data_IF_005867935075
#
_entry.id   IF_005867935075
#
_cell.length_a   1.000
_cell.length_b   1.000
_cell.length_c   1.000
_cell.angle_alpha   90.00
_cell.angle_beta   90.00
_cell.angle_gamma   90.00
#
_symmetry.space_group_name_H-M   'P 1'
#
loop_
_entity.id
_entity.type
_entity.pdbx_description
1 polymer ?
#
# COMPACT_ATOMS: atom_id res chain seq x y z
N UNK A 1 -75.65 27.28 -20.94
CA UNK A 1 -74.39 26.49 -21.77
C UNK A 1 -73.09 26.72 -21.67
N UNK A 2 -72.59 25.45 -20.75
CA UNK A 2 -71.13 25.30 -20.76
C UNK A 2 -69.64 25.48 -21.85
N UNK A 3 -69.24 25.46 -22.28
CA UNK A 3 -68.03 26.21 -21.35
C UNK A 3 -66.68 26.14 -22.93
N UNK A 4 -65.89 26.88 -22.58
CA UNK A 4 -64.20 26.38 -22.64
C UNK A 4 -63.21 26.41 -21.70
N UNK A 5 -62.37 25.77 -21.19
CA UNK A 5 -60.73 25.32 -21.28
C UNK A 5 -60.51 25.30 -22.84
N UNK A 6 -59.08 25.88 -22.98
CA UNK A 6 -57.69 25.07 -23.21
C UNK A 6 -56.28 25.67 -22.74
N UNK A 7 -55.84 24.75 -22.15
CA UNK A 7 -54.61 23.85 -23.12
C UNK A 7 -53.33 24.65 -22.09
N UNK A 8 -52.70 23.54 -21.20
CA UNK A 8 -51.05 23.22 -21.67
C UNK A 8 -50.16 23.93 -22.85
N UNK A 9 -49.10 25.11 -22.27
CA UNK A 9 -47.83 24.65 -22.58
C UNK A 9 -46.84 24.02 -21.81
N UNK A 10 -46.40 22.55 -22.23
CA UNK A 10 -45.12 22.53 -21.64
C UNK A 10 -44.27 22.75 -22.58
N UNK A 11 -42.53 22.60 -21.69
CA UNK A 11 -41.59 23.19 -22.90
C UNK A 11 -41.11 24.25 -22.48
N UNK A 12 -39.91 24.37 -21.53
CA UNK A 12 -38.48 23.77 -21.80
C UNK A 12 -37.73 24.33 -21.23
N UNK A 13 -37.02 25.10 -20.73
CA UNK A 13 -35.79 25.13 -20.64
C UNK A 13 -34.25 24.08 -19.31
N UNK A 14 -33.80 23.21 -20.11
CA UNK A 14 -32.20 22.81 -19.17
C UNK A 14 -31.41 23.22 -19.51
N UNK A 15 -30.52 23.63 -18.81
CA UNK A 15 -28.95 23.69 -18.57
C UNK A 15 -28.13 24.90 -19.53
N UNK A 16 -28.05 26.50 -18.84
CA UNK A 16 -26.90 26.76 -19.32
C UNK A 16 -25.27 26.39 -18.67
N UNK A 17 -24.76 25.37 -18.96
CA UNK A 17 -23.08 25.05 -19.03
C UNK A 17 -22.99 25.27 -20.56
N UNK A 18 -22.12 26.05 -20.88
CA UNK A 18 -20.65 26.13 -21.36
C UNK A 18 -19.87 27.18 -22.15
N UNK A 19 -18.48 27.33 -22.43
CA UNK A 19 -17.85 28.53 -22.69
C UNK A 19 -17.29 29.10 -21.85
N UNK A 20 -16.22 28.91 -21.76
CA UNK A 20 -14.89 29.29 -22.83
C UNK A 20 -13.60 28.07 -22.88
N UNK A 21 -13.73 27.32 -24.20
CA UNK A 21 -12.06 26.94 -24.33
C UNK A 21 -12.06 27.03 -25.95
N UNK A 22 -10.85 27.60 -26.24
CA UNK A 22 -10.33 27.91 -27.50
C UNK A 22 -8.49 27.81 -27.61
N UNK A 23 -8.77 26.41 -29.11
CA UNK A 23 -6.90 25.81 -28.79
C UNK A 23 -6.67 26.32 -29.70
N UNK A 24 -5.02 26.37 -29.58
CA UNK A 24 -4.27 26.00 -30.93
C UNK A 24 -3.22 25.16 -31.01
N UNK A 25 -3.14 23.89 -31.68
CA UNK A 25 -1.98 23.37 -32.09
C UNK A 25 -0.58 23.83 -32.42
N UNK A 26 0.68 23.30 -32.72
CA UNK A 26 1.19 21.70 -32.59
C UNK A 26 2.73 22.22 -33.16
N UNK A 27 3.29 21.45 -32.63
CA UNK A 27 4.56 20.88 -33.24
C UNK A 27 5.59 20.35 -32.58
N UNK A 28 6.54 19.29 -32.59
CA UNK A 28 7.30 18.39 -32.34
C UNK A 28 8.69 18.29 -32.80
N UNK A 29 9.46 18.43 -31.42
CA UNK A 29 10.83 17.63 -32.07
C UNK A 29 11.56 17.23 -30.67
N UNK A 30 12.11 16.26 -30.10
CA UNK A 30 13.60 15.76 -29.52
C UNK A 30 14.05 16.47 -28.38
N UNK A 31 14.28 15.64 -27.75
CA UNK A 31 15.65 15.85 -26.96
C UNK A 31 15.91 16.16 -25.29
N UNK A 32 15.77 14.90 -24.22
CA UNK A 32 17.05 15.07 -22.99
C UNK A 32 15.72 15.29 -21.79
N UNK A 33 16.33 14.35 -21.04
CA UNK A 33 16.70 13.98 -19.69
C UNK A 33 16.07 14.90 -18.53
N UNK A 34 15.45 14.58 -17.64
CA UNK A 34 15.70 14.74 -16.49
C UNK A 34 14.62 14.19 -15.44
N UNK A 35 14.30 13.28 -14.64
CA UNK A 35 13.83 12.90 -13.56
C UNK A 35 14.30 13.06 -12.31
N UNK A 36 13.82 13.91 -11.12
CA UNK A 36 13.77 14.08 -9.55
C UNK A 36 14.09 12.91 -8.95
N UNK A 37 15.34 12.42 -8.39
CA UNK A 37 16.07 11.75 -7.63
C UNK A 37 15.14 12.37 -6.17
N UNK A 38 14.78 11.01 -4.93
CA UNK A 38 14.94 11.20 -4.00
C UNK A 38 16.12 10.66 -2.78
N UNK A 39 17.13 11.35 -2.65
CA UNK A 39 18.35 11.10 -1.79
C UNK A 39 18.35 10.06 -1.76
N UNK A 40 19.77 9.10 -2.01
CA UNK A 40 20.37 8.10 -1.40
C UNK A 40 21.09 8.30 0.10
N UNK A 41 20.98 7.43 0.99
CA UNK A 41 21.59 7.08 2.31
C UNK A 41 21.75 5.22 2.53
N UNK A 42 22.62 4.35 1.74
CA UNK A 42 22.77 3.74 1.47
C UNK A 42 23.43 2.82 3.21
N UNK A 43 22.40 1.88 3.57
CA UNK A 43 23.21 0.73 4.00
C UNK A 43 22.35 -0.12 4.14
N UNK A 44 23.10 -1.25 4.19
CA UNK A 44 22.77 -3.09 4.08
C UNK A 44 21.46 -3.70 3.78
N UNK A 45 21.00 -3.55 2.19
CA UNK A 45 19.45 -4.07 1.70
C UNK A 45 19.06 -5.31 2.35
N UNK A 46 17.97 -5.05 3.55
CA UNK A 46 16.84 -6.13 3.03
C UNK A 46 15.80 -5.45 2.52
N UNK A 47 15.39 -6.29 1.72
CA UNK A 47 14.44 -5.82 0.62
C UNK A 47 13.14 -5.81 1.20
N UNK A 48 12.35 -4.80 1.29
CA UNK A 48 10.56 -4.66 2.46
C UNK A 48 10.24 -5.22 1.18
N UNK A 49 9.53 -6.75 1.77
CA UNK A 49 8.95 -7.48 0.80
C UNK A 49 7.34 -7.22 1.19
N UNK A 50 6.42 -6.72 0.46
CA UNK A 50 5.08 -6.16 1.05
C UNK A 50 4.82 -7.36 1.63
N UNK A 51 4.41 -7.53 2.84
CA UNK A 51 3.42 -8.32 3.88
C UNK A 51 2.59 -7.82 3.68
N UNK A 52 1.38 -7.26 3.15
CA UNK A 52 0.23 -6.98 2.91
C UNK A 52 -1.02 -7.62 1.89
N UNK A 53 -1.95 -7.71 2.30
CA UNK A 53 -3.02 -8.60 1.09
C UNK A 53 -4.35 -7.50 1.38
N UNK A 54 -4.90 -6.96 -0.13
CA UNK A 54 -6.17 -6.90 0.44
C UNK A 54 -7.30 -8.13 -0.79
N UNK A 55 -8.40 -8.79 -0.07
CA UNK A 55 -8.93 -9.45 -0.52
C UNK A 55 -10.23 -8.96 -1.80
N UNK A 56 -10.76 -10.07 -2.42
CA UNK A 56 -11.29 -9.19 -3.41
C UNK A 56 -13.08 -8.95 -2.75
N UNK A 57 -13.28 -9.02 -1.40
CA UNK A 57 -13.89 -8.20 -0.63
C UNK A 57 -13.62 -6.99 -0.51
N UNK A 58 -12.64 -6.25 -0.65
CA UNK A 58 -11.96 -4.98 -0.11
C UNK A 58 -11.54 -5.21 1.41
N UNK A 59 -11.64 -6.25 2.25
CA UNK A 59 -10.49 -6.27 2.84
C UNK A 59 -9.35 -6.67 2.76
N UNK A 60 -8.50 -5.69 4.31
CA UNK A 60 -7.08 -5.48 4.29
C UNK A 60 -6.56 -6.16 4.84
N UNK A 61 -5.57 -6.78 5.24
CA UNK A 61 -4.63 -7.37 5.80
C UNK A 61 -3.79 -7.07 5.52
N UNK A 62 -2.63 -6.73 7.21
CA UNK A 62 -1.03 -6.37 7.30
C UNK A 62 -0.63 -7.44 8.32
N UNK A 63 0.02 -8.32 7.88
CA UNK A 63 1.02 -8.74 9.01
C UNK A 63 2.72 -8.34 9.36
N UNK A 64 2.89 -7.02 8.67
CA UNK A 64 4.19 -6.61 9.12
C UNK A 64 4.45 -6.20 10.70
N UNK A 65 3.92 -6.17 11.49
CA UNK A 65 3.29 -6.25 13.20
C UNK A 65 3.78 -8.24 13.84
N UNK A 66 3.80 -8.75 12.66
CA UNK A 66 3.56 -10.43 13.03
C UNK A 66 5.28 -10.82 12.92
N UNK A 67 6.29 -9.97 11.69
CA UNK A 67 7.15 -10.07 11.48
C UNK A 67 8.63 -10.14 12.65
N UNK A 68 8.93 -11.07 13.06
CA UNK A 68 10.53 -11.15 13.78
C UNK A 68 11.31 -10.14 13.00
N UNK A 69 11.74 -9.43 14.08
CA UNK A 69 12.77 -8.32 13.29
C UNK A 69 14.45 -8.82 14.38
N UNK A 70 15.69 -8.40 13.62
CA UNK A 70 16.95 -8.10 14.32
C UNK A 70 17.07 -7.42 14.90
N UNK A 71 17.02 -7.12 16.04
CA UNK A 71 17.19 -5.94 16.91
C UNK A 71 18.94 -5.47 16.61
N UNK A 72 18.76 -4.05 15.87
CA UNK A 72 19.96 -3.47 15.57
C UNK A 72 20.56 -2.76 17.08
N UNK A 73 21.85 -2.72 16.95
CA UNK A 73 22.57 -2.18 18.46
C UNK A 73 22.03 -1.06 18.94
N UNK A 74 21.63 -0.40 19.92
CA UNK A 74 21.23 1.05 20.16
C UNK A 74 19.88 1.52 19.94
N UNK A 75 19.11 0.58 19.04
CA UNK A 75 17.64 1.18 18.62
C UNK A 75 16.82 0.67 19.62
N UNK A 76 15.67 1.27 20.28
CA UNK A 76 14.58 1.02 20.48
C UNK A 76 13.67 0.35 19.73
N UNK A 77 13.02 -0.76 19.99
CA UNK A 77 11.89 -0.90 18.87
C UNK A 77 10.22 -0.44 19.62
N UNK A 78 9.90 -0.78 18.69
CA UNK A 78 8.10 -0.34 19.16
C UNK A 78 7.83 -1.56 20.21
N UNK A 79 7.01 -0.80 20.98
CA UNK A 79 6.29 -1.86 22.36
C UNK A 79 5.62 -3.26 21.55
N UNK A 80 6.14 -4.49 21.88
CA UNK A 80 5.33 -5.76 21.23
C UNK A 80 5.90 -5.96 19.71
N UNK A 81 6.94 -5.20 19.63
CA UNK A 81 8.18 -5.79 18.33
C UNK A 81 8.40 -7.42 18.16
N UNK A 82 7.98 -8.54 17.71
CA UNK A 82 8.89 -9.80 18.25
C UNK A 82 10.57 -9.80 17.44
N UNK A 83 11.33 -10.36 18.17
CA UNK A 83 12.88 -9.87 17.89
C UNK A 83 12.88 -11.44 17.71
N UNK A 84 12.03 -12.23 17.88
CA UNK A 84 12.75 -14.14 18.25
C UNK A 84 12.11 -14.52 17.14
N UNK A 85 12.44 -15.64 16.56
CA UNK A 85 12.06 -16.53 15.52
C UNK A 85 10.47 -17.28 16.28
N UNK A 86 9.53 -17.87 15.01
CA UNK A 86 8.56 -18.33 16.01
C UNK A 86 9.09 -20.08 15.73
N UNK A 87 8.83 -21.04 16.65
CA UNK A 87 8.90 -22.25 16.89
C UNK A 87 7.93 -22.73 17.13
N UNK A 88 7.79 -23.77 16.01
CA UNK A 88 6.47 -24.69 15.95
C UNK A 88 7.08 -25.90 16.61
N UNK A 89 6.14 -26.62 17.01
CA UNK A 89 6.85 -28.04 17.72
C UNK A 89 5.87 -28.97 16.64
N UNK A 90 6.24 -29.78 16.39
CA UNK A 90 6.55 -30.87 15.53
C UNK A 90 6.08 -32.02 16.63
N UNK A 91 5.12 -32.34 16.85
CA UNK A 91 4.86 -33.13 17.58
C UNK A 91 4.87 -34.81 17.42
N UNK A 92 3.82 -34.83 16.07
CA UNK A 92 4.22 -36.30 15.21
C UNK A 92 5.33 -36.12 14.23
N UNK A 93 6.04 -35.18 14.21
CA UNK A 93 7.00 -35.26 13.36
C UNK A 93 8.63 -35.30 14.05
N UNK A 94 8.90 -35.19 15.35
CA UNK A 94 9.73 -35.24 16.21
C UNK A 94 10.84 -34.35 16.15
N UNK A 95 10.57 -33.61 15.31
CA UNK A 95 11.96 -32.18 15.15
C UNK A 95 10.79 -30.73 15.56
N UNK A 96 11.65 -29.71 16.10
CA UNK A 96 11.24 -28.26 16.40
C UNK A 96 11.35 -27.50 14.99
N UNK A 97 10.57 -27.16 14.15
CA UNK A 97 10.54 -26.27 13.22
C UNK A 97 10.97 -24.58 13.48
N UNK A 98 11.88 -23.98 12.91
CA UNK A 98 11.90 -22.51 13.16
C UNK A 98 11.69 -21.51 11.94
N UNK A 99 10.98 -20.45 12.17
CA UNK A 99 10.51 -20.00 10.69
C UNK A 99 10.35 -18.80 11.66
N UNK A 100 9.94 -17.74 10.45
CA UNK A 100 9.61 -16.24 10.38
C UNK A 100 8.12 -15.97 9.15
N UNK A 101 7.89 -14.80 9.68
CA UNK A 101 6.73 -14.39 9.09
C UNK A 101 7.13 -13.44 8.24
N UNK A 102 6.98 -13.64 6.10
CA UNK A 102 7.34 -12.71 5.39
C UNK A 102 8.85 -11.88 5.28
N UNK A 103 9.76 -12.63 6.17
CA UNK A 103 11.11 -12.01 6.07
C UNK A 103 12.02 -13.55 6.82
N UNK A 104 13.54 -13.79 6.61
CA UNK A 104 14.03 -14.35 6.81
C UNK A 104 14.29 -14.72 8.12
N UNK A 105 14.70 -16.30 8.99
CA UNK A 105 15.23 -16.03 10.05
C UNK A 105 15.79 -15.59 10.55
N UNK A 106 15.40 -14.77 11.89
CA UNK A 106 16.42 -13.90 12.35
C UNK A 106 17.96 -14.53 12.63
N UNK A 107 17.97 -15.51 13.75
CA UNK A 107 19.17 -16.38 14.05
C UNK A 107 19.86 -16.60 13.08
N UNK A 108 19.68 -16.08 11.56
CA UNK A 108 20.45 -17.01 10.26
C UNK A 108 20.70 -18.80 10.52
N UNK A 109 21.05 -18.91 9.10
CA UNK A 109 20.83 -20.66 9.20
C UNK A 109 22.21 -20.73 7.81
N UNK A 110 23.04 -21.22 8.31
CA UNK A 110 24.68 -21.74 7.75
C UNK A 110 24.58 -23.30 7.33
N UNK A 111 25.33 -24.07 6.34
CA UNK A 111 25.32 -24.79 5.92
C UNK A 111 23.69 -26.08 5.42
N UNK A 112 23.14 -24.92 5.09
CA UNK A 112 21.78 -25.78 4.10
C UNK A 112 21.85 -26.65 3.08
N UNK A 113 21.13 -27.93 3.60
CA UNK A 113 21.04 -28.74 2.36
C UNK A 113 20.77 -28.60 1.64
N UNK A 114 21.63 -28.41 0.46
CA UNK A 114 21.15 -28.68 -1.05
C UNK A 114 20.98 -26.84 -1.49
N UNK A 115 21.31 -26.07 -0.46
CA UNK A 115 21.23 -24.28 -1.20
C UNK A 115 22.24 -23.90 -0.90
N UNK A 116 22.42 -22.69 -2.03
CA UNK A 116 24.14 -22.26 -1.92
C UNK A 116 24.24 -21.04 -0.75
N UNK A 117 25.70 -20.95 -0.40
CA UNK A 117 25.55 -20.16 0.24
C UNK A 117 24.77 -18.54 0.59
N UNK A 118 24.11 -17.99 -0.99
CA UNK A 118 23.36 -17.10 -1.04
C UNK A 118 22.10 -17.21 -0.76
N UNK A 119 22.00 -18.31 -0.55
CA UNK A 119 20.72 -18.71 -0.70
C UNK A 119 20.06 -19.01 0.95
N UNK A 120 21.21 -18.94 2.04
CA UNK A 120 21.17 -19.17 3.12
C UNK A 120 20.52 -17.74 4.00
N UNK A 121 20.93 -16.34 3.42
CA UNK A 121 19.89 -15.42 4.39
C UNK A 121 18.45 -15.31 3.85
N UNK A 122 18.25 -15.86 3.13
CA UNK A 122 16.87 -15.89 2.58
C UNK A 122 15.96 -16.95 3.39
N UNK A 123 16.38 -17.86 3.94
CA UNK A 123 15.66 -19.10 4.44
C UNK A 123 14.54 -18.27 5.31
N UNK A 124 13.31 -18.86 4.67
CA UNK A 124 12.35 -18.05 5.62
C UNK A 124 11.57 -19.13 6.85
N UNK A 125 11.98 -20.28 7.07
CA UNK A 125 12.36 -21.55 7.98
C UNK A 125 13.08 -22.59 7.52
N UNK A 126 13.47 -23.87 8.46
CA UNK A 126 14.07 -24.38 8.81
C UNK A 126 13.86 -25.57 10.20
N UNK A 127 14.36 -26.71 10.06
CA UNK A 127 14.43 -27.37 10.88
C UNK A 127 15.77 -28.39 10.99
N UNK A 128 15.97 -28.93 12.19
CA UNK A 128 17.76 -29.91 12.14
C UNK A 128 16.84 -31.11 12.95
N UNK A 129 18.00 -31.64 11.38
CA UNK A 129 17.88 -33.28 11.75
C UNK A 129 18.71 -34.31 11.23
N UNK A 130 19.20 -35.14 12.34
CA UNK A 130 20.72 -35.62 12.35
C UNK A 130 21.62 -34.57 12.43
N UNK A 131 22.03 -33.49 13.04
CA UNK A 131 22.84 -32.15 12.45
C UNK A 131 23.12 -31.72 11.63
N UNK A 132 22.33 -31.85 10.70
CA UNK A 132 22.18 -31.29 9.46
C UNK A 132 20.40 -30.31 9.41
N UNK A 133 21.04 -29.34 8.49
CA UNK A 133 20.17 -27.91 8.78
C UNK A 133 19.10 -27.95 6.98
N UNK A 134 18.05 -28.40 7.42
CA UNK A 134 17.15 -28.48 6.18
C UNK A 134 16.10 -27.45 6.03
N UNK A 135 15.92 -26.35 4.90
CA UNK A 135 15.25 -25.52 4.39
C UNK A 135 14.26 -26.13 3.98
N UNK A 136 12.60 -25.34 4.54
CA UNK A 136 11.83 -25.66 4.01
C UNK A 136 11.22 -24.49 3.25
N UNK A 137 12.38 -23.59 2.87
CA UNK A 137 12.17 -22.47 1.88
C UNK A 137 12.24 -21.32 1.67
N UNK A 138 12.44 -20.26 0.93
CA UNK A 138 12.90 -19.02 0.56
C UNK A 138 11.35 -18.19 1.34
N UNK A 139 11.94 -17.04 1.91
CA UNK A 139 11.59 -16.07 2.49
C UNK A 139 10.56 -15.61 1.34
N UNK A 140 9.20 -15.34 1.31
CA UNK A 140 8.22 -14.41 0.70
C UNK A 140 7.30 -13.20 1.27
N UNK A 141 6.95 -12.51 1.21
CA UNK A 141 6.23 -10.91 1.26
C UNK A 141 4.57 -11.79 0.45
N UNK A 142 4.57 -12.58 -0.39
CA UNK A 142 3.43 -12.56 -1.16
C UNK A 142 2.48 -13.35 -0.50
N UNK A 143 1.26 -12.23 0.23
CA UNK A 143 0.15 -13.39 0.69
C UNK A 143 -0.84 -13.28 0.12
N UNK A 144 -1.28 -14.41 0.18
CA UNK A 144 -2.89 -14.80 -0.62
C UNK A 144 -4.03 -15.14 -0.24
N UNK A 145 -4.95 -14.18 -0.07
CA UNK A 145 -6.48 -14.41 0.55
C UNK A 145 -6.88 -15.53 0.01
N UNK A 146 -7.05 -16.30 0.54
CA UNK A 146 -8.60 -17.35 0.58
C UNK A 146 -9.37 -17.63 1.07
N UNK A 147 -10.52 -17.28 0.99
CA UNK A 147 -11.81 -16.93 1.53
C UNK A 147 -11.35 -16.19 2.34
N UNK A 148 -11.94 -16.82 3.57
CA UNK A 148 -11.51 -15.79 5.28
C UNK A 148 -10.02 -16.22 6.04
N UNK A 149 -9.51 -16.77 4.90
CA UNK A 149 -8.22 -17.27 6.09
C UNK A 149 -7.01 -16.35 4.42
N UNK A 150 -5.46 -16.06 5.40
CA UNK A 150 -4.61 -15.56 4.35
C UNK A 150 -3.48 -16.77 4.19
N UNK A 151 -3.19 -17.23 3.13
CA UNK A 151 -2.07 -18.38 2.90
C UNK A 151 -0.85 -17.37 1.85
N UNK A 152 0.33 -18.36 3.07
CA UNK A 152 1.65 -17.56 2.52
C UNK A 152 2.40 -18.99 2.14
N UNK A 153 3.11 -18.73 1.45
CA UNK A 153 3.54 -19.90 0.54
C UNK A 153 5.40 -19.69 0.39
N UNK A 154 6.18 -20.46 1.07
CA UNK A 154 7.76 -20.24 1.10
C UNK A 154 8.13 -21.95 0.25
N UNK A 155 8.95 -21.49 -0.84
CA UNK A 155 9.14 -22.20 -2.04
C UNK A 155 10.85 -22.67 -2.32
N UNK A 156 11.42 -23.60 -3.32
CA UNK A 156 12.66 -23.68 -2.89
C UNK A 156 13.61 -23.86 -1.71
N UNK A 157 12.90 -24.60 -0.68
CA UNK A 157 13.83 -25.01 0.32
C UNK A 157 14.87 -26.20 -0.28
N UNK A 158 15.45 -27.01 0.85
CA UNK A 158 16.05 -28.27 0.71
C UNK A 158 15.73 -29.44 -0.48
N UNK A 159 16.14 -30.14 -1.07
CA UNK A 159 15.89 -30.90 -2.00
C UNK A 159 14.87 -32.26 -1.08
N UNK A 160 14.07 -32.64 -1.47
CA UNK A 160 13.42 -33.71 -0.62
C UNK A 160 13.70 -34.88 -0.76
N UNK A 161 13.78 -35.95 0.20
CA UNK A 161 14.33 -37.01 0.14
C UNK A 161 13.95 -37.87 -0.73
N UNK A 162 14.80 -38.71 -1.65
CA UNK A 162 13.83 -39.55 -2.31
C UNK A 162 13.74 -40.60 -1.84
N UNK A 163 12.13 -40.91 -2.15
CA UNK A 163 11.37 -42.37 -1.66
C UNK A 163 12.52 -43.20 -1.45
N UNK A 164 12.46 -43.51 -0.17
CA UNK A 164 13.06 -45.21 0.27
C UNK A 164 12.74 -45.75 -0.87
N UNK A 165 13.81 -46.79 -1.04
CA UNK A 165 13.63 -47.98 -2.32
C UNK A 165 12.70 -49.02 -2.10
N UNK A 166 12.50 -48.97 -0.81
CA UNK A 166 10.72 -49.76 -0.76
C UNK A 166 9.48 -49.15 -1.21
N UNK A 167 9.52 -47.93 -1.57
CA UNK A 167 8.16 -47.76 -2.32
C UNK A 167 8.10 -47.60 -3.85
N UNK A 168 9.50 -47.86 -4.56
CA UNK A 168 9.61 -47.90 -5.73
C UNK A 168 8.73 -49.67 -6.10
N UNK A 169 9.06 -50.74 -4.94
CA UNK A 169 8.23 -51.53 -5.01
C UNK A 169 6.74 -51.35 -4.91
N UNK A 170 5.99 -50.70 -4.50
CA UNK A 170 5.02 -50.50 -4.25
C UNK A 170 4.51 -49.36 -5.49
N UNK A 171 5.12 -48.31 -5.88
CA UNK A 171 4.44 -48.09 -7.45
C UNK A 171 4.86 -48.60 -8.13
N UNK A 172 5.83 -49.52 -8.38
CA UNK A 172 5.72 -50.78 -9.41
C UNK A 172 4.55 -51.87 -9.45
N UNK A 173 4.40 -51.98 -8.31
CA UNK A 173 2.84 -52.85 -7.87
C UNK A 173 1.57 -52.11 -8.27
N UNK A 174 1.18 -51.01 -7.76
CA UNK A 174 0.36 -50.33 -7.92
C UNK A 174 0.29 -49.80 -9.66
N UNK A 175 1.54 -50.18 -10.34
CA UNK A 175 1.16 -50.00 -11.78
C UNK A 175 0.60 -51.43 -12.50
N UNK A 176 0.81 -52.09 -12.22
CA UNK A 176 0.42 -53.52 -12.34
C UNK A 176 -0.62 -54.30 -11.75
N UNK A 177 -2.15 -53.48 -11.04
CA UNK A 177 -3.22 -53.58 -10.78
C UNK A 177 -4.03 -52.79 -12.31
N UNK A 178 -3.74 -52.95 -12.87
CA UNK A 178 -5.37 -52.23 -14.31
C UNK A 178 -5.40 -53.75 -15.06
N UNK A 179 -6.40 -54.06 -15.10
CA UNK A 179 -6.93 -55.23 -15.91
C UNK A 179 -6.02 -55.59 -17.18
N UNK A 180 -5.54 -56.82 -17.42
CA UNK A 180 -5.06 -57.23 -18.53
C UNK A 180 -6.00 -56.80 -20.09
N UNK A 181 -6.26 -56.06 -20.47
CA UNK A 181 -6.86 -55.62 -21.76
C UNK A 181 -7.29 -54.15 -22.08
N UNK A 182 -6.91 -52.77 -21.65
CA UNK A 182 -6.88 -51.81 -21.38
C UNK A 182 -5.41 -50.64 -22.10
N UNK A 183 -4.92 -50.89 -23.50
CA UNK A 183 -4.45 -50.13 -23.99
C UNK A 183 -4.64 -49.05 -23.65
N UNK A 184 -4.28 -47.87 -23.04
CA UNK A 184 -4.26 -46.85 -23.27
C UNK A 184 -3.87 -45.97 -24.36
N UNK A 185 -4.30 -45.62 -25.82
CA UNK A 185 -3.44 -44.96 -26.98
C UNK A 185 -3.11 -43.42 -26.66
N UNK A 186 -1.78 -43.31 -26.21
CA UNK A 186 -1.71 -41.67 -26.19
C UNK A 186 -0.78 -41.20 -27.49
N UNK A 187 -1.94 -40.45 -28.07
CA UNK A 187 -1.95 -39.76 -29.75
C UNK A 187 -0.48 -38.62 -28.96
N UNK A 188 0.34 -38.85 -29.70
CA UNK A 188 1.77 -38.27 -29.75
C UNK A 188 1.39 -37.88 -30.87
N UNK A 189 1.07 -36.25 -31.41
CA UNK A 189 0.95 -35.37 -32.33
C UNK A 189 2.47 -35.32 -32.57
N UNK A 190 3.24 -36.06 -33.48
CA UNK A 190 4.51 -34.86 -34.07
C UNK A 190 4.87 -35.69 -35.24
N UNK A 191 5.01 -34.75 -35.87
CA UNK A 191 5.02 -34.53 -37.30
C UNK A 191 6.30 -34.37 -37.58
N UNK A 192 6.87 -35.54 -38.58
CA UNK A 192 7.94 -36.41 -39.19
C UNK A 192 9.25 -35.59 -39.23
N UNK A 193 10.16 -35.56 -38.96
CA UNK A 193 11.21 -35.30 -40.28
C UNK A 193 12.38 -36.63 -40.10
N UNK A 194 12.62 -37.44 -40.79
CA UNK A 194 13.91 -38.43 -41.55
C UNK A 194 15.32 -37.59 -41.63
N UNK A 195 16.03 -38.20 -41.15
CA UNK A 195 17.01 -39.37 -42.51
C UNK A 195 18.37 -40.50 -41.67
N UNK A 196 18.16 -41.12 -41.88
CA UNK A 196 19.63 -42.62 -41.81
C UNK A 196 20.87 -42.26 -40.96
N UNK A 197 20.96 -43.63 -40.47
CA UNK A 197 21.96 -45.01 -40.93
C UNK A 197 23.37 -44.52 -40.16
N UNK A 198 24.64 -45.06 -40.00
CA UNK A 198 24.65 -46.72 -40.01
C UNK A 198 25.76 -47.30 -38.98
N UNK A 199 25.72 -47.75 -38.33
CA UNK A 199 26.81 -48.92 -37.94
C UNK A 199 28.35 -48.24 -36.92
N UNK A 200 28.01 -49.42 -35.75
CA UNK A 200 29.12 -49.92 -35.29
C UNK A 200 30.20 -49.98 -34.43
N UNK A 201 30.10 -50.89 -33.73
CA UNK A 201 31.55 -51.24 -33.00
C UNK A 201 32.18 -50.73 -31.75
N UNK A 202 31.37 -51.30 -30.38
CA UNK A 202 32.06 -51.55 -29.11
C UNK A 202 33.12 -50.90 -28.29
N UNK A 203 33.00 -50.61 -27.00
CA UNK A 203 33.75 -50.24 -25.95
C UNK A 203 34.36 -49.53 -25.63
N UNK A 204 33.42 -48.89 -24.27
CA UNK A 204 33.78 -48.58 -23.07
C UNK A 204 32.77 -47.46 -22.25
N UNK A 205 32.76 -48.43 -21.22
CA UNK A 205 32.11 -48.03 -19.91
C UNK A 205 32.11 -46.72 -19.55
N UNK A 206 31.17 -45.66 -20.27
CA UNK A 206 31.33 -44.19 -20.04
C UNK A 206 29.69 -44.03 -20.14
N UNK A 207 29.03 -44.68 -18.66
CA UNK A 207 28.13 -44.17 -18.05
C UNK A 207 28.27 -42.45 -18.37
N UNK A 208 27.66 -41.92 -19.44
CA UNK A 208 27.45 -40.77 -19.85
C UNK A 208 26.08 -40.68 -19.72
N UNK A 209 25.47 -40.50 -18.21
CA UNK A 209 24.31 -40.16 -17.57
C UNK A 209 24.19 -38.64 -18.45
N UNK A 210 23.56 -38.59 -19.71
CA UNK A 210 22.40 -38.04 -20.27
C UNK A 210 21.86 -37.36 -19.52
N UNK A 211 22.08 -36.43 -18.83
CA UNK A 211 21.58 -35.16 -17.57
C UNK A 211 20.29 -34.27 -18.18
N UNK A 212 19.33 -35.62 -18.60
CA UNK A 212 17.92 -34.86 -18.71
C UNK A 212 17.94 -34.08 -16.76
N UNK A 213 17.74 -32.93 -16.90
CA UNK A 213 17.95 -32.14 -15.51
C UNK A 213 16.36 -32.85 -15.22
N UNK A 214 16.57 -33.97 -14.34
CA UNK A 214 15.53 -34.77 -13.47
C UNK A 214 15.46 -33.30 -12.01
N UNK A 215 13.70 -32.48 -12.37
CA UNK A 215 13.78 -31.51 -11.38
C UNK A 215 13.51 -31.89 -10.25
N UNK A 216 14.55 -31.84 -9.33
CA UNK A 216 14.73 -32.42 -7.89
C UNK A 216 13.51 -31.16 -7.57
N UNK A 217 12.73 -32.12 -6.58
CA UNK A 217 11.33 -31.72 -6.24
C UNK A 217 11.92 -31.15 -4.85
N UNK A 218 11.74 -29.83 -4.68
CA UNK A 218 12.15 -29.07 -3.17
C UNK A 218 11.48 -28.97 -2.27
N UNK A 219 11.55 -29.32 -1.17
CA UNK A 219 10.58 -28.48 -0.12
C UNK A 219 9.96 -27.30 0.44
N UNK A 220 8.65 -26.91 0.42
CA UNK A 220 8.05 -25.65 0.48
C UNK A 220 6.67 -25.69 1.80
N UNK A 221 6.87 -24.99 2.70
CA UNK A 221 6.27 -24.46 3.90
C UNK A 221 5.02 -23.62 3.42
N UNK A 222 3.67 -24.02 3.56
CA UNK A 222 2.25 -23.39 3.30
C UNK A 222 1.95 -22.59 4.41
N UNK A 223 1.79 -22.00 4.88
CA UNK A 223 1.40 -21.18 5.91
C UNK A 223 0.13 -20.84 6.22
N UNK A 224 -0.97 -21.25 6.98
CA UNK A 224 -2.19 -20.36 6.85
C UNK A 224 -2.59 -19.64 7.82
N UNK A 225 -2.77 -18.28 7.97
CA UNK A 225 -2.92 -17.45 9.21
C UNK A 225 -5.11 -17.49 9.28
N UNK A 226 -4.78 -17.96 10.65
CA UNK A 226 -6.17 -17.72 11.09
C UNK A 226 -6.44 -16.71 12.30
N UNK A 227 -7.44 -15.44 11.93
CA UNK A 227 -7.86 -14.20 12.69
C UNK A 227 -8.35 -15.12 14.11
N UNK A 228 -6.91 -14.53 15.24
CA UNK A 228 -7.68 -14.69 16.87
C UNK A 228 -7.82 -13.28 16.85
N UNK A 229 -8.78 -12.69 17.62
CA UNK A 229 -9.26 -11.67 17.67
C UNK A 229 -8.77 -10.94 20.03
N UNK A 230 -7.98 -12.08 20.37
CA UNK A 230 -8.08 -12.29 21.72
C UNK A 230 -6.51 -11.01 21.92
N UNK A 231 -7.20 -10.37 22.86
CA UNK A 231 -5.21 -9.21 22.77
C UNK A 231 -4.52 -10.03 23.40
N UNK A 232 -4.84 -11.14 24.43
CA UNK A 232 -3.87 -11.16 25.26
C UNK A 232 -3.22 -12.90 24.82
N UNK A 233 -3.41 -13.15 23.26
CA UNK A 233 -3.06 -14.11 22.72
C UNK A 233 -1.72 -13.14 22.23
N UNK A 234 -0.28 -14.06 22.24
CA UNK A 234 0.47 -14.02 21.28
C UNK A 234 0.48 -14.28 20.01
N UNK A 235 1.14 -13.96 18.83
CA UNK A 235 1.66 -14.79 17.43
C UNK A 235 1.59 -16.60 17.81
N UNK A 236 0.90 -17.12 17.35
CA UNK A 236 1.30 -18.93 17.76
C UNK A 236 1.36 -19.43 16.63
N UNK A 237 2.11 -20.35 16.63
CA UNK A 237 2.64 -20.99 15.17
C UNK A 237 2.71 -22.54 15.75
N UNK A 238 1.30 -23.14 14.86
CA UNK A 238 1.18 -24.55 15.12
C UNK A 238 1.34 -25.21 13.62
N UNK A 239 2.06 -26.26 13.97
CA UNK A 239 2.32 -27.70 13.09
C UNK A 239 1.06 -28.34 12.63
N UNK A 240 0.81 -28.36 11.24
CA UNK A 240 -0.78 -29.44 11.13
C UNK A 240 -0.17 -30.53 11.07
N UNK A 241 0.82 -30.54 9.89
CA UNK A 241 1.64 -31.59 9.36
C UNK A 241 2.27 -32.01 8.03
N UNK A 242 2.48 -32.91 7.42
CA UNK A 242 3.51 -33.11 6.45
C UNK A 242 2.68 -33.49 5.38
N UNK A 243 3.32 -33.95 3.85
CA UNK A 243 3.26 -34.62 2.73
C UNK A 243 3.53 -36.20 3.42
N UNK A 244 3.19 -37.06 2.93
CA UNK A 244 3.96 -38.70 3.08
C UNK A 244 5.32 -38.32 2.43
N UNK A 245 5.67 -37.51 1.37
CA UNK A 245 6.94 -37.69 0.66
C UNK A 245 7.45 -36.43 1.74
N UNK A 246 7.55 -35.71 2.72
CA UNK A 246 8.26 -35.54 3.86
C UNK A 246 8.92 -34.30 2.74
N UNK A 247 7.66 -33.23 1.88
CA UNK A 247 8.44 -31.96 1.09
C UNK A 247 7.28 -31.23 0.79
N UNK A 248 5.87 -31.29 1.45
CA UNK A 248 5.26 -29.95 1.82
C UNK A 248 4.87 -30.14 3.16
N UNK A 249 5.01 -28.49 4.03
CA UNK A 249 4.95 -28.21 5.43
C UNK A 249 3.32 -27.91 5.23
N UNK A 250 2.62 -28.31 6.44
CA UNK A 250 1.10 -27.06 6.53
C UNK A 250 1.56 -26.83 8.17
N UNK A 251 1.55 -25.27 8.24
CA UNK A 251 1.20 -24.65 9.50
C UNK A 251 0.00 -23.35 9.45
N UNK A 252 -0.40 -23.76 10.85
CA UNK A 252 -1.41 -22.74 10.84
C UNK A 252 -0.90 -22.05 11.77
N UNK A 253 -0.99 -20.18 11.73
CA UNK A 253 -0.69 -19.31 12.32
C UNK A 253 -1.68 -18.38 13.02
N UNK A 254 -1.76 -18.12 14.46
CA UNK A 254 -3.09 -17.70 14.87
C UNK A 254 -2.58 -16.24 15.46
N UNK A 255 -3.04 -15.23 14.62
CA UNK A 255 -2.81 -13.54 14.62
C UNK A 255 -3.99 -12.67 14.78
N UNK A 256 -3.90 -11.62 15.88
CA UNK A 256 -4.85 -10.99 15.44
C UNK A 256 -5.07 -9.74 14.21
N UNK A 257 -3.24 -9.58 13.74
CA UNK A 257 -3.30 -8.98 12.61
C UNK A 257 -3.71 -10.01 11.46
N UNK A 258 -4.24 -10.86 11.28
CA UNK A 258 -4.73 -12.14 10.34
C UNK A 258 -6.16 -11.41 10.01
N UNK A 259 -6.64 -10.50 11.19
CA UNK A 259 -7.79 -10.05 10.84
C UNK A 259 -8.14 -9.38 10.00
N UNK A 260 -9.28 -9.40 9.15
CA UNK A 260 -9.82 -7.88 8.22
C UNK A 260 -10.11 -7.06 9.00
N UNK A 261 -8.98 -6.11 8.37
CA UNK A 261 -8.76 -4.41 8.78
C UNK A 261 -9.94 -3.67 7.74
N UNK A 262 -10.06 -2.50 8.28
CA UNK A 262 -10.40 -1.82 7.41
C UNK A 262 -9.24 -1.18 6.67
N UNK A 263 -9.17 -0.99 5.54
CA UNK A 263 -8.15 0.14 4.78
C UNK A 263 -7.63 0.94 5.56
N UNK A 264 -6.57 1.99 6.09
CA UNK A 264 -6.74 2.89 5.80
C UNK A 264 -6.84 3.97 5.23
N UNK A 265 -7.80 4.70 5.51
CA UNK A 265 -8.53 5.40 4.47
C UNK A 265 -8.38 5.81 2.63
N UNK A 266 -8.94 4.98 1.86
CA UNK A 266 -8.43 5.39 0.23
C UNK A 266 -8.72 6.71 0.38
N UNK A 267 -7.76 6.80 -0.52
CA UNK A 267 -7.59 8.30 -0.97
C UNK A 267 -8.57 9.90 -1.39
N UNK A 268 -9.86 9.14 -1.02
CA UNK A 268 -11.11 9.76 -1.37
C UNK A 268 -12.09 9.53 -0.48
N UNK A 269 -11.75 9.07 0.56
CA UNK A 269 -13.13 9.33 1.73
C UNK A 269 -12.84 10.44 2.86
N UNK A 270 -13.85 11.33 2.54
CA UNK A 270 -13.72 12.81 3.30
C UNK A 270 -13.90 11.72 4.75
N UNK A 271 -13.52 12.18 5.83
CA UNK A 271 -12.94 11.62 7.04
C UNK A 271 -14.86 12.18 8.16
N UNK A 272 -14.97 11.67 8.78
CA UNK A 272 -15.89 12.15 9.79
C UNK A 272 -16.06 13.54 9.69
N UNK A 273 -14.50 13.77 10.69
CA UNK A 273 -14.39 15.57 10.42
C UNK A 273 -14.96 16.50 9.06
N UNK A 274 -14.62 15.78 7.76
CA UNK A 274 -14.54 16.70 6.74
C UNK A 274 -16.23 16.46 6.52
N UNK A 275 -16.95 15.44 6.49
CA UNK A 275 -18.25 15.65 6.54
C UNK A 275 -18.95 16.78 7.41
N UNK A 276 -18.35 16.74 8.70
CA UNK A 276 -19.39 17.74 9.80
C UNK A 276 -18.84 19.26 9.38
N UNK A 277 -17.74 19.38 9.45
CA UNK A 277 -17.01 20.45 8.44
C UNK A 277 -17.91 21.26 7.11
N UNK A 278 -18.22 20.18 6.28
CA UNK A 278 -19.17 20.60 5.05
C UNK A 278 -20.38 21.19 5.60
N UNK A 279 -21.17 20.18 6.66
CA UNK A 279 -22.09 20.39 6.70
C UNK A 279 -22.39 21.99 7.45
N UNK A 280 -21.33 22.16 8.09
CA UNK A 280 -21.16 23.15 8.70
C UNK A 280 -21.45 24.59 8.12
N UNK A 281 -20.66 24.42 6.80
CA UNK A 281 -20.27 25.72 6.18
C UNK A 281 -21.54 25.75 5.28
N UNK A 282 -22.28 24.59 5.19
CA UNK A 282 -23.84 24.61 4.04
C UNK A 282 -24.34 25.48 5.11
N UNK A 283 -24.79 24.98 6.32
CA UNK A 283 -25.60 25.58 7.27
C UNK A 283 -25.22 26.93 7.42
N UNK A 284 -23.96 27.34 7.48
CA UNK A 284 -23.95 28.65 8.00
C UNK A 284 -23.73 29.76 6.46
N UNK A 285 -23.99 29.38 5.37
CA UNK A 285 -24.27 29.77 4.05
C UNK A 285 -25.56 29.84 4.05
N UNK A 286 -26.44 29.03 4.34
CA UNK A 286 -27.96 29.11 4.19
C UNK A 286 -28.44 30.53 5.30
N UNK A 287 -27.74 30.31 6.18
CA UNK A 287 -28.15 31.39 7.60
C UNK A 287 -28.01 32.55 7.06
N UNK A 288 -26.71 32.74 6.31
CA UNK A 288 -26.14 34.64 5.37
C UNK A 288 -26.83 34.99 4.62
N UNK A 289 -26.94 33.36 3.43
CA UNK A 289 -27.38 34.62 2.35
C UNK A 289 -29.61 34.44 2.84
N UNK A 290 -29.66 33.58 3.22
CA UNK A 290 -31.38 33.28 3.67
C UNK A 290 -31.58 34.57 4.26
N UNK A 291 -30.43 34.99 5.18
CA UNK A 291 -31.07 36.03 6.29
C UNK A 291 -30.91 37.23 5.80
N UNK A 292 -29.83 37.56 4.71
CA UNK A 292 -29.77 38.73 3.68
C UNK A 292 -30.71 38.81 3.07
N UNK A 293 -31.34 37.69 2.23
CA UNK A 293 -32.45 38.26 1.27
C UNK A 293 -33.80 38.32 2.21
N UNK A 294 -34.22 37.67 3.46
CA UNK A 294 -35.34 38.15 4.52
C UNK A 294 -35.08 39.01 4.26
N UNK A 295 -34.01 40.00 4.92
CA UNK A 295 -33.56 41.57 5.51
C UNK A 295 -33.76 42.77 4.10
N UNK A 296 -33.44 42.05 2.80
CA UNK A 296 -33.68 42.86 2.18
C UNK A 296 -34.60 42.75 1.27
N UNK A 297 -35.38 41.64 1.28
CA UNK A 297 -37.10 41.63 0.69
C UNK A 297 -38.16 42.00 1.71
N UNK A 298 -38.32 41.11 2.70
CA UNK A 298 -39.23 41.87 3.78
C UNK A 298 -38.61 43.16 4.52
N UNK A 299 -37.92 43.32 5.12
CA UNK A 299 -37.19 43.96 6.05
C UNK A 299 -37.24 45.84 5.43
N UNK A 300 -36.73 45.74 4.26
CA UNK A 300 -36.44 46.82 2.88
C UNK A 300 -34.89 47.54 3.60
N UNK A 301 -34.33 46.94 4.26
CA UNK A 301 -32.86 47.71 5.05
C UNK A 301 -31.96 47.56 3.87
N UNK A 302 -31.39 48.59 4.01
CA UNK A 302 -30.10 49.01 3.13
C UNK A 302 -28.53 48.41 3.61
N UNK A 303 -27.68 48.46 3.06
CA UNK A 303 -26.27 48.67 3.79
C UNK A 303 -26.16 47.56 4.23
N UNK A 304 -24.81 47.46 5.39
CA UNK A 304 -23.98 46.76 6.14
C UNK A 304 -24.88 46.11 7.25
N UNK A 305 -26.34 46.46 7.22
CA UNK A 305 -27.21 46.01 8.66
C UNK A 305 -28.24 44.91 8.02
N UNK A 306 -27.64 44.70 6.32
CA UNK A 306 -28.82 43.65 6.10
C UNK A 306 -28.08 42.09 6.93
N UNK A 307 -26.67 41.70 7.56
CA UNK A 307 -26.42 40.74 7.85
C UNK A 307 -27.16 40.75 9.17
N UNK A 308 -27.81 39.45 9.44
CA UNK A 308 -28.25 38.99 10.68
C UNK A 308 -26.94 38.55 11.73
N UNK A 309 -27.38 39.67 12.91
CA UNK A 309 -26.39 39.23 13.79
C UNK A 309 -24.89 40.20 13.74
N UNK A 310 -24.51 40.90 12.85
CA UNK A 310 -23.59 41.47 12.34
C UNK A 310 -22.27 41.90 13.43
N UNK A 311 -22.68 42.23 14.62
CA UNK A 311 -21.53 42.38 15.49
C UNK A 311 -20.85 40.89 15.92
N UNK A 312 -21.73 40.14 15.83
CA UNK A 312 -21.12 38.55 15.99
C UNK A 312 -20.65 38.32 15.00
N UNK A 313 -20.64 38.52 13.66
CA UNK A 313 -20.00 38.00 12.10
C UNK A 313 -18.62 39.24 12.59
N UNK A 314 -18.90 40.16 12.85
CA UNK A 314 -17.69 41.01 12.82
C UNK A 314 -16.62 41.06 13.35
N UNK A 315 -17.41 40.34 15.21
CA UNK A 315 -16.19 40.06 15.81
C UNK A 315 -15.49 38.63 15.75
N UNK A 316 -16.13 37.51 14.97
CA UNK A 316 -15.70 36.37 14.31
C UNK A 316 -14.47 36.60 13.36
N UNK A 317 -14.66 37.32 11.97
CA UNK A 317 -13.82 37.30 11.53
C UNK A 317 -12.26 38.42 12.17
N UNK A 318 -12.86 39.80 12.84
CA UNK A 318 -11.84 40.31 13.34
C UNK A 318 -10.55 38.94 13.86
N UNK A 319 -10.98 38.14 14.90
CA UNK A 319 -10.27 36.88 15.70
C UNK A 319 -9.84 36.10 14.30
N UNK A 320 -10.20 35.68 13.53
CA UNK A 320 -9.91 35.20 12.51
C UNK A 320 -8.51 35.88 11.71
N UNK A 321 -9.11 37.24 11.53
CA UNK A 321 -7.77 38.08 10.60
C UNK A 321 -6.23 38.43 12.17
N UNK A 322 -6.95 38.55 13.26
CA UNK A 322 -5.29 38.72 14.04
C UNK A 322 -4.73 37.29 14.66
N UNK A 323 -5.54 36.51 14.25
CA UNK A 323 -5.25 34.73 14.60
C UNK A 323 -4.24 34.67 13.38
N UNK A 324 -4.73 34.71 11.96
CA UNK A 324 -3.81 34.83 10.93
C UNK A 324 -2.61 35.38 10.89
N UNK A 325 -2.83 36.66 10.65
CA UNK A 325 -1.43 37.98 11.09
C UNK A 325 -0.53 37.52 12.54
N UNK A 326 -0.99 36.88 13.47
CA UNK A 326 -0.01 36.16 14.26
C UNK A 326 0.82 35.18 13.99
N UNK A 327 0.33 34.21 13.85
CA UNK A 327 0.55 32.67 12.67
C UNK A 327 1.32 33.38 11.95
N UNK A 328 0.83 33.74 10.94
CA UNK A 328 1.52 33.96 9.70
C UNK A 328 2.99 34.91 9.98
N UNK A 329 2.46 36.06 10.95
CA UNK A 329 3.93 36.54 11.68
C UNK A 329 5.07 36.28 12.33
N UNK A 330 4.42 34.66 13.15
CA UNK A 330 5.36 34.04 13.44
C UNK A 330 6.15 33.41 12.73
N UNK A 331 5.05 32.51 12.02
CA UNK A 331 5.87 31.32 10.97
C UNK A 331 6.55 32.21 9.76
N UNK A 332 6.63 33.81 9.96
CA UNK A 332 7.70 34.61 9.12
C UNK A 332 9.03 34.79 9.85
N UNK A 333 9.04 34.79 11.27
CA UNK A 333 10.16 35.15 12.20
C UNK A 333 11.22 33.61 11.92
N UNK A 334 10.38 32.78 11.61
CA UNK A 334 11.17 30.93 11.83
C UNK A 334 11.88 31.44 10.39
N UNK A 335 11.83 32.30 9.19
CA UNK A 335 12.26 32.06 7.76
C UNK A 335 13.44 33.01 8.13
N UNK A 336 14.85 32.46 7.60
CA UNK A 336 15.88 33.24 7.98
C UNK A 336 15.70 34.38 6.83
N UNK A 337 15.30 35.76 7.29
CA UNK A 337 15.50 36.65 5.88
C UNK A 337 16.60 37.20 6.20
N UNK A 338 17.51 37.10 5.61
CA UNK A 338 18.88 37.81 5.13
C UNK A 338 18.29 39.39 5.17
N UNK A 339 18.01 40.12 6.32
CA UNK A 339 17.83 41.17 5.96
C UNK A 339 19.30 42.04 6.36
N UNK A 340 20.08 42.28 5.50
CA UNK A 340 21.19 43.12 5.00
C UNK A 340 20.60 44.65 5.67
N UNK A 341 21.32 44.84 6.45
CA UNK A 341 21.36 46.29 6.94
C UNK A 341 22.12 47.40 5.60
N UNK A 342 21.37 47.95 4.77
CA UNK A 342 21.67 48.70 3.75
C UNK A 342 21.37 49.82 4.51
N UNK A 343 22.36 50.57 5.36
CA UNK A 343 22.49 51.76 5.04
C UNK A 343 22.39 53.37 4.17
N UNK A 344 21.11 53.17 3.58
CA UNK A 344 21.24 53.91 2.72
C UNK A 344 21.36 55.92 3.21
N UNK A 345 22.15 56.36 2.71
CA UNK A 345 23.12 56.98 2.51
C UNK A 345 22.25 57.54 1.15
N UNK A 346 21.42 58.36 2.00
CA UNK A 346 20.21 59.29 0.64
C UNK A 346 20.45 60.27 0.77
N UNK A 347 21.31 61.15 0.37
CA UNK A 347 21.36 62.47 0.35
C UNK A 347 20.09 63.36 -0.25
N UNK A 348 19.85 64.22 0.37
CA UNK A 348 18.59 65.03 0.17
C UNK A 348 18.06 64.82 -1.13
N UNK A 349 16.56 64.79 -1.65
CA UNK A 349 15.75 64.81 -2.74
C UNK A 349 14.41 64.59 -2.28
N UNK A 350 13.73 66.08 -2.29
CA UNK A 350 12.28 65.14 -1.44
C UNK A 350 11.35 64.20 -2.53
N UNK A 351 10.29 63.24 -2.27
CA UNK A 351 8.64 63.27 -2.01
C UNK A 351 7.94 62.66 -0.79
N UNK A 352 7.94 63.78 0.37
CA UNK A 352 6.65 63.60 0.95
C UNK A 352 5.67 63.65 0.13
N UNK A 353 5.34 61.85 -0.06
CA UNK A 353 3.90 61.82 -0.35
C UNK A 353 2.53 62.05 0.43
N UNK A 354 2.31 63.55 0.48
CA UNK A 354 0.82 64.42 0.64
C UNK A 354 -0.37 63.13 0.64
N UNK A 355 -0.53 62.92 2.21
CA UNK A 355 -2.43 62.55 2.03
C UNK A 355 -3.52 63.44 2.76
N UNK A 356 -2.79 64.39 3.06
CA UNK A 356 -3.12 65.79 3.33
C UNK A 356 -3.55 67.01 2.19
N UNK A 357 -3.00 66.26 0.60
CA UNK A 357 -3.94 66.90 -0.52
C UNK A 357 -5.13 66.70 -0.82
N UNK A 358 -5.80 65.19 -0.58
CA UNK A 358 -6.67 64.68 -1.02
C UNK A 358 -7.80 65.51 0.08
N UNK A 359 -7.68 65.85 1.13
CA UNK A 359 -8.26 66.31 2.29
C UNK A 359 -8.82 68.10 2.15
N UNK A 360 -7.90 68.46 1.46
CA UNK A 360 -8.09 69.93 0.65
C UNK A 360 -8.59 70.46 -0.61
N UNK A 361 -8.71 69.13 -1.26
CA UNK A 361 -9.96 68.95 -2.49
C UNK A 361 -11.56 69.12 -2.09
N UNK A 362 -11.92 68.45 -1.23
CA UNK A 362 -12.90 68.30 -0.58
C UNK A 362 -13.24 69.83 0.57
N UNK A 363 -12.40 70.76 0.76
CA UNK A 363 -12.94 71.73 1.65
C UNK A 363 -12.66 72.77 0.89
N UNK A 364 -12.29 72.99 -0.71
CA UNK A 364 -12.42 74.12 -1.83
C UNK A 364 -13.90 74.04 -2.50
N UNK A 365 -14.41 72.84 -2.39
CA UNK A 365 -15.51 72.84 -3.48
C UNK A 365 -16.65 73.10 -2.64
N UNK A 366 -16.53 73.40 -1.31
CA UNK A 366 -17.96 74.17 -0.47
C UNK A 366 -17.92 75.69 -0.49
N UNK A 367 -16.79 76.25 -0.94
CA UNK A 367 -16.62 77.89 -0.87
C UNK A 367 -16.89 78.97 -2.34
N UNK A 368 -17.38 77.88 -3.03
CA UNK A 368 -18.00 78.28 -4.69
C UNK A 368 -19.68 78.32 -4.30
N UNK A 369 -20.63 78.50 -3.38
CA UNK A 369 -22.05 78.31 -3.51
C UNK A 369 -22.50 79.67 -2.37
N UNK A 370 -21.56 80.36 -2.06
CA UNK A 370 -22.31 80.91 -0.80
C UNK A 370 -21.64 82.58 -1.49
N UNK A 371 -21.69 83.08 -2.56
CA UNK A 371 -21.77 84.56 -2.42
C UNK A 371 -22.79 85.01 -4.24
#
# INVERSE_FOLDING_TARGET
MHPPTPRRLLSGLVALCALTGAAHASSSDDSSSASPSPSSTTTTTSTVTPCVATSTSGAFFDLRPDIAVVPEKDVKLPRGTRTEDYIARGYDYGYNITLNICAPVVKGVEDVVGLTSEGWSTVGGYYEKGGKTYSLGQQSGALTPRGRKLVLQYTGGSPCEPPDDKDKDDKRKRSRGVHEGAAYNKYSDDEEDNDNRDDDQTDSNKQTSSSSKEKVRRKSATISFLCDRSPDTPTAVSFVGTDPDECSYFFEVRSQHACAGAEPHKPGSVGPGGVFAIIFFIALAVYVLGGIFYQRTVVKQRGWRQLPNYTLWAGIWSFLKDTFIILTSSCARFLPVRRGYRSLNSSSRGRYGNNDDENRLIDQLDEEWDD
#
